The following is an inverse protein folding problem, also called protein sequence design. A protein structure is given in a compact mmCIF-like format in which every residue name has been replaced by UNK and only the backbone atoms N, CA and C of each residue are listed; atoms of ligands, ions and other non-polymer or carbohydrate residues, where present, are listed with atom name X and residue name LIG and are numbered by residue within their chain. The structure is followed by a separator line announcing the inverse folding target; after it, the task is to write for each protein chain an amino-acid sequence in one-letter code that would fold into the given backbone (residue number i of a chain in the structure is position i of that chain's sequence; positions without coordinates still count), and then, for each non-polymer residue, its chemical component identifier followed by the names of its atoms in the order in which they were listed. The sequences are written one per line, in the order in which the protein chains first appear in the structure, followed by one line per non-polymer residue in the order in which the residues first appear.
data_IF_371174722074
#
_entry.id   IF_371174722074
#
_cell.length_a   1.000
_cell.length_b   1.000
_cell.length_c   1.000
_cell.angle_alpha   90.00
_cell.angle_beta   90.00
_cell.angle_gamma   90.00
#
_symmetry.space_group_name_H-M   'P 1'
#
loop_
_entity.id
_entity.type
_entity.pdbx_description
1 polymer ?
#
# COMPACT_ATOMS: atom_id res chain seq x y z
N UNK A 1 -12.67 8.40 1.58
CA UNK A 1 -12.21 7.13 2.69
C UNK A 1 -13.50 6.95 3.02
N UNK A 2 -14.12 5.50 2.23
CA UNK A 2 -15.00 4.85 3.09
C UNK A 2 -13.97 4.01 4.45
N UNK A 3 -14.30 4.86 5.48
CA UNK A 3 -13.55 4.61 6.57
C UNK A 3 -14.48 3.71 6.98
N UNK A 4 -14.31 2.20 6.95
CA UNK A 4 -14.72 1.29 8.47
C UNK A 4 -14.46 2.02 9.47
N UNK A 5 -15.94 2.23 10.09
CA UNK A 5 -15.97 2.25 11.40
C UNK A 5 -14.76 2.13 12.41
N UNK A 6 -14.51 1.22 12.08
CA UNK A 6 -13.21 0.48 13.03
C UNK A 6 -11.82 1.54 12.87
N UNK A 7 -11.53 1.97 11.52
CA UNK A 7 -10.59 3.18 10.99
C UNK A 7 -10.89 4.44 12.74
N UNK A 8 -12.26 5.26 12.47
CA UNK A 8 -12.07 6.49 13.66
C UNK A 8 -11.74 5.75 15.11
N UNK A 9 -12.89 4.55 15.33
CA UNK A 9 -12.64 3.98 16.51
C UNK A 9 -10.93 3.99 16.51
N UNK A 10 -9.66 3.09 15.72
CA UNK A 10 -9.00 3.02 15.85
C UNK A 10 -7.79 3.94 15.82
N UNK A 11 -8.56 5.08 15.65
CA UNK A 11 -7.73 6.79 15.62
C UNK A 11 -7.82 6.95 17.01
N UNK A 12 -8.92 7.09 17.49
CA UNK A 12 -9.14 7.60 18.98
C UNK A 12 -9.07 7.17 19.60
N UNK A 13 -8.58 5.45 20.09
CA UNK A 13 -8.31 5.04 21.08
C UNK A 13 -6.91 5.38 20.92
N UNK A 14 -5.90 5.20 19.81
CA UNK A 14 -4.72 5.56 19.95
C UNK A 14 -4.27 7.01 20.34
N UNK A 15 -5.05 8.06 19.95
CA UNK A 15 -5.02 9.17 20.52
C UNK A 15 -4.97 9.15 22.29
N UNK A 16 -6.08 8.39 22.58
CA UNK A 16 -6.17 8.40 24.80
C UNK A 16 -5.27 7.31 25.27
N UNK A 17 -4.80 6.61 24.17
CA UNK A 17 -3.58 5.87 24.49
C UNK A 17 -2.07 6.70 24.99
N UNK A 18 -2.05 7.58 23.67
CA UNK A 18 -0.72 8.40 23.86
C UNK A 18 -1.63 9.58 24.97
N UNK A 19 -2.10 10.14 24.95
CA UNK A 19 -2.84 10.98 25.96
C UNK A 19 -1.96 10.40 27.52
N UNK A 20 -2.60 9.35 27.73
CA UNK A 20 -2.36 8.08 29.37
C UNK A 20 -1.10 7.93 29.47
N UNK A 21 -0.17 7.37 28.67
CA UNK A 21 1.11 7.36 28.40
C UNK A 21 1.71 8.92 28.99
N UNK A 22 1.33 9.81 28.04
CA UNK A 22 1.41 11.39 28.28
C UNK A 22 1.36 11.37 29.90
N UNK A 23 0.56 11.44 30.54
CA UNK A 23 0.13 12.14 31.63
C UNK A 23 0.73 10.83 33.03
N UNK A 24 1.09 9.62 32.09
CA UNK A 24 2.35 8.97 32.92
C UNK A 24 3.49 9.02 32.78
N UNK A 25 4.29 10.41 32.37
CA UNK A 25 5.51 11.02 31.87
C UNK A 25 5.92 9.91 31.11
N UNK A 26 5.51 9.10 30.42
CA UNK A 26 6.90 8.33 29.15
C UNK A 26 7.69 9.50 28.76
N UNK A 27 8.86 8.75 29.15
CA UNK A 27 10.26 9.95 28.31
C UNK A 27 9.98 9.84 26.88
N UNK A 28 9.50 9.07 26.13
CA UNK A 28 9.44 9.00 24.65
C UNK A 28 8.12 8.12 24.04
N UNK A 29 6.90 8.89 23.29
CA UNK A 29 5.86 7.75 22.61
C UNK A 29 6.08 7.75 21.28
N UNK A 30 6.38 6.76 20.78
CA UNK A 30 6.40 6.24 19.15
C UNK A 30 5.19 5.55 18.90
N UNK A 31 4.19 6.90 18.19
CA UNK A 31 2.82 6.03 17.93
C UNK A 31 3.61 4.74 16.32
N UNK A 32 3.20 3.64 16.54
CA UNK A 32 2.83 2.50 15.27
C UNK A 32 2.08 2.70 14.57
N UNK A 33 2.04 2.59 13.47
CA UNK A 33 0.50 2.93 12.54
C UNK A 33 1.35 2.21 11.38
N UNK A 34 0.99 0.75 11.10
CA UNK A 34 1.40 0.19 9.34
C UNK A 34 0.42 0.59 9.10
N UNK A 35 -1.25 1.20 9.09
CA UNK A 35 -1.30 1.69 8.20
C UNK A 35 -1.95 3.07 8.45
N UNK A 36 -1.54 4.00 7.87
CA UNK A 36 -1.86 5.29 8.23
C UNK A 36 -3.51 6.06 7.38
N UNK A 37 -4.03 6.23 8.41
CA UNK A 37 -5.82 6.02 7.85
C UNK A 37 -6.24 7.55 7.43
N UNK A 38 -6.76 7.53 6.52
CA UNK A 38 -7.36 9.22 5.55
C UNK A 38 -5.66 9.50 4.82
N UNK A 39 -5.01 9.03 4.57
CA UNK A 39 -3.58 9.39 3.84
C UNK A 39 -3.83 9.66 2.34
N UNK A 40 -4.71 9.10 1.93
CA UNK A 40 -5.51 9.22 0.34
C UNK A 40 -6.05 10.80 0.34
N UNK A 41 -6.36 11.85 1.65
CA UNK A 41 -6.82 12.86 1.06
C UNK A 41 -5.29 13.93 1.65
N UNK A 42 -4.48 13.55 1.35
CA UNK A 42 -3.08 14.69 1.20
C UNK A 42 -3.26 15.40 0.17
N UNK A 43 -4.20 16.08 -0.35
CA UNK A 43 -4.13 17.25 -1.01
C UNK A 43 -5.88 17.65 -1.49
N UNK A 44 -5.98 18.82 -1.38
CA UNK A 44 -7.36 19.64 -2.05
C UNK A 44 -7.13 19.16 -3.43
N UNK A 45 -8.22 17.85 -3.76
CA UNK A 45 -8.94 17.34 -4.96
C UNK A 45 -9.89 18.84 -5.72
N UNK A 46 -10.64 19.15 -5.23
CA UNK A 46 -12.07 20.77 -5.58
C UNK A 46 -11.71 21.24 -4.48
N UNK A 47 -12.19 22.68 -5.07
CA UNK A 47 -12.65 24.12 -3.57
C UNK A 47 -13.26 23.04 -2.85
N UNK A 48 -12.60 23.84 -1.02
CA UNK A 48 -12.95 23.58 0.06
C UNK A 48 -12.82 21.99 0.49
N UNK A 49 -12.08 20.76 -0.22
CA UNK A 49 -12.12 19.78 0.10
C UNK A 49 -11.05 20.16 1.52
N UNK A 50 -11.03 18.98 2.61
CA UNK A 50 -10.09 18.70 3.59
C UNK A 50 -8.76 18.18 3.41
N UNK A 51 -7.63 18.59 3.89
CA UNK A 51 -6.69 18.00 4.22
C UNK A 51 -6.39 16.69 5.15
N UNK A 52 -7.33 15.72 5.11
CA UNK A 52 -7.43 15.18 6.79
C UNK A 52 -6.11 13.86 7.03
N UNK A 53 -5.27 14.27 5.91
CA UNK A 53 -3.95 13.31 6.28
C UNK A 53 -3.23 14.10 7.45
N UNK A 54 -3.45 15.53 6.99
CA UNK A 54 -2.59 16.67 7.80
C UNK A 54 -3.85 16.96 9.04
N UNK A 55 -4.86 16.86 9.05
CA UNK A 55 -5.53 16.85 10.30
C UNK A 55 -5.21 15.76 11.34
N UNK A 56 -5.26 14.52 11.10
CA UNK A 56 -4.67 13.47 11.75
C UNK A 56 -3.07 13.59 12.15
N UNK A 57 -2.23 13.85 11.45
CA UNK A 57 -1.10 13.95 12.29
C UNK A 57 -0.57 15.54 13.12
N UNK A 58 -1.59 16.79 13.44
CA UNK A 58 -1.85 17.58 13.66
C UNK A 58 -2.44 16.77 15.48
N UNK A 59 -3.42 15.77 14.93
CA UNK A 59 -4.49 15.38 16.25
C UNK A 59 -2.80 14.41 17.17
N UNK A 60 -2.23 13.66 16.64
CA UNK A 60 -1.41 12.74 16.71
C UNK A 60 -0.20 13.82 17.71
N UNK A 61 0.48 14.68 16.94
CA UNK A 61 1.32 15.42 17.87
C UNK A 61 0.86 16.30 18.93
N UNK A 62 -0.74 16.44 18.72
CA UNK A 62 -1.06 17.70 19.65
C UNK A 62 -1.81 16.85 21.07
N UNK A 63 -1.77 15.21 20.97
CA UNK A 63 -1.85 14.08 21.72
C UNK A 63 -0.71 13.71 22.90
N UNK A 64 0.23 14.19 21.50
CA UNK A 64 2.03 13.82 22.86
C UNK A 64 2.97 13.01 22.35
N UNK A 65 2.54 12.26 20.94
CA UNK A 65 3.44 11.49 20.24
C UNK A 65 4.29 12.05 19.52
N UNK A 66 5.71 11.35 19.96
CA UNK A 66 7.19 12.26 20.07
C UNK A 66 7.78 11.53 18.78
N UNK A 67 7.10 10.69 17.45
CA UNK A 67 7.33 10.05 16.72
C UNK A 67 6.13 9.34 16.08
N UNK A 68 6.59 9.12 14.37
CA UNK A 68 5.72 8.22 14.13
C UNK A 68 6.33 7.14 13.25
N UNK A 69 6.17 5.76 13.69
CA UNK A 69 6.57 4.58 12.67
C UNK A 69 5.65 3.96 11.66
N UNK A 70 5.60 4.27 10.14
CA UNK A 70 4.39 3.76 9.31
C UNK A 70 4.97 3.39 8.05
N UNK A 71 4.00 2.92 7.83
CA UNK A 71 4.58 1.71 6.04
C UNK A 71 4.02 2.77 5.20
N UNK A 72 4.65 2.43 3.82
CA UNK A 72 4.62 3.01 2.73
C UNK A 72 3.04 3.62 2.92
N UNK A 73 3.29 4.96 3.03
CA UNK A 73 2.23 6.27 3.25
C UNK A 73 1.82 6.46 1.26
N UNK A 74 1.10 6.46 1.12
CA UNK A 74 0.29 6.92 -0.05
C UNK A 74 0.63 7.52 -0.87
N UNK A 75 1.14 8.64 0.40
CA UNK A 75 1.90 9.91 -1.00
C UNK A 75 3.16 10.32 0.30
N UNK A 76 4.45 10.47 -0.14
CA UNK A 76 5.46 10.82 0.82
C UNK A 76 5.84 12.14 1.27
N UNK A 77 5.29 13.20 0.37
CA UNK A 77 5.16 14.66 1.25
C UNK A 77 4.20 14.36 2.62
N UNK A 78 3.54 13.27 3.02
CA UNK A 78 2.38 13.00 4.37
C UNK A 78 3.49 13.15 5.24
N UNK A 79 4.75 12.78 4.95
CA UNK A 79 6.19 12.60 5.79
C UNK A 79 6.08 14.63 6.62
N UNK A 80 5.91 15.58 5.33
CA UNK A 80 6.08 16.68 5.86
C UNK A 80 4.59 17.73 6.58
N UNK A 81 3.83 16.77 6.68
CA UNK A 81 2.75 17.03 7.40
C UNK A 81 3.09 17.09 9.17
N UNK A 82 3.72 16.18 9.54
CA UNK A 82 4.36 16.06 10.81
C UNK A 82 5.50 17.11 11.15
N UNK A 83 5.24 17.91 12.19
CA UNK A 83 6.45 18.65 13.04
C UNK A 83 7.45 17.53 14.02
N UNK A 84 6.77 16.70 13.87
CA UNK A 84 7.81 15.60 14.54
C UNK A 84 8.26 14.31 14.08
N UNK A 85 9.42 13.81 13.93
CA UNK A 85 9.78 12.74 13.36
C UNK A 85 8.73 11.32 12.72
N UNK A 86 9.00 11.52 11.30
CA UNK A 86 8.68 10.21 10.90
C UNK A 86 9.08 8.93 9.90
N UNK A 87 9.39 7.70 10.25
CA UNK A 87 9.49 7.04 9.60
C UNK A 87 8.77 6.24 8.84
N UNK A 88 8.90 6.68 7.62
CA UNK A 88 8.02 5.59 6.51
C UNK A 88 8.86 4.45 6.00
N UNK A 89 8.43 2.86 6.62
CA UNK A 89 9.14 1.82 6.07
C UNK A 89 8.62 1.60 4.56
N UNK A 90 9.18 0.73 3.96
CA UNK A 90 9.18 0.39 2.43
C UNK A 90 8.66 -1.01 2.55
N UNK A 91 7.43 -1.20 2.13
CA UNK A 91 6.71 -2.75 2.03
C UNK A 91 7.92 -3.51 1.20
N UNK A 92 8.06 -2.82 0.22
CA UNK A 92 8.95 -3.38 -1.03
C UNK A 92 9.70 -4.28 -1.18
N UNK A 93 10.96 -4.26 -0.24
CA UNK A 93 11.64 -5.38 0.11
C UNK A 93 10.91 -6.86 0.69
N UNK A 94 9.85 -7.00 1.49
CA UNK A 94 8.79 -7.99 1.35
C UNK A 94 8.36 -8.80 0.45
N UNK A 95 7.79 -8.19 -0.89
CA UNK A 95 7.15 -8.52 -1.55
C UNK A 95 8.29 -9.27 -2.71
N UNK A 96 9.47 -8.29 -2.70
CA UNK A 96 10.43 -8.74 -3.44
C UNK A 96 11.61 -9.81 -2.70
N UNK A 97 11.26 -10.31 -1.16
CA UNK A 97 11.95 -11.89 -1.01
C UNK A 97 10.72 -12.88 -1.17
N UNK A 98 9.48 -12.16 -1.20
CA UNK A 98 8.43 -13.29 -1.65
C UNK A 98 8.28 -13.86 -2.82
N UNK A 99 8.65 -12.91 -3.74
CA UNK A 99 8.36 -13.09 -5.57
C UNK A 99 9.81 -14.00 -5.60
N UNK A 100 10.81 -13.44 -5.37
CA UNK A 100 12.26 -13.76 -5.49
C UNK A 100 12.39 -15.51 -5.09
N UNK A 101 11.49 -15.73 -3.75
CA UNK A 101 11.62 -17.17 -3.23
C UNK A 101 10.26 -17.76 -4.26
N UNK A 102 9.68 -17.66 -4.89
CA UNK A 102 8.74 -18.11 -5.70
C UNK A 102 8.92 -18.51 -6.83
N UNK A 103 9.76 -17.42 -7.35
CA UNK A 103 10.16 -17.80 -8.79
C UNK A 103 11.51 -17.93 -8.85
N UNK A 104 12.45 -17.37 -8.35
CA UNK A 104 14.15 -17.35 -8.73
C UNK A 104 13.99 -17.45 -9.52
N UNK A 105 14.87 -18.08 -10.54
CA UNK A 105 15.26 -17.82 -11.60
C UNK A 105 14.75 -17.51 -13.11
N UNK A 106 13.27 -18.01 -12.18
CA UNK A 106 11.91 -18.03 -13.66
C UNK A 106 11.47 -16.55 -13.97
N UNK A 107 12.39 -15.46 -13.65
CA UNK A 107 11.79 -14.24 -13.83
C UNK A 107 11.72 -13.70 -14.96
N UNK A 108 12.61 -14.10 -16.16
CA UNK A 108 12.43 -13.68 -17.51
C UNK A 108 11.26 -13.57 -18.45
N UNK A 109 9.84 -13.85 -18.01
CA UNK A 109 9.34 -14.25 -18.75
C UNK A 109 8.39 -13.42 -17.75
N UNK A 110 8.27 -12.55 -16.62
CA UNK A 110 7.79 -11.83 -15.71
C UNK A 110 7.65 -10.39 -15.76
N UNK A 111 6.35 -9.91 -15.56
CA UNK A 111 6.39 -8.52 -16.36
C UNK A 111 6.06 -7.54 -14.48
N UNK A 112 6.61 -6.66 -14.26
CA UNK A 112 5.86 -5.65 -13.25
C UNK A 112 5.20 -4.68 -13.78
N UNK A 113 3.59 -4.75 -13.75
CA UNK A 113 2.71 -3.59 -13.99
C UNK A 113 2.42 -2.80 -12.91
N UNK A 114 2.55 -1.22 -13.57
CA UNK A 114 2.10 -0.40 -12.80
C UNK A 114 0.08 0.03 -12.67
N UNK A 115 -0.63 0.16 -12.21
CA UNK A 115 -2.07 0.14 -12.23
C UNK A 115 -2.41 1.41 -12.28
N UNK A 116 -1.76 2.56 -12.51
CA UNK A 116 -1.83 3.81 -12.88
C UNK A 116 -0.81 4.14 -12.71
N UNK A 117 -0.53 5.60 -13.88
CA UNK A 117 0.91 6.53 -13.31
C UNK A 117 1.20 6.95 -12.23
N UNK A 118 0.56 7.49 -11.22
CA UNK A 118 0.43 7.64 -10.08
C UNK A 118 1.80 6.36 -9.24
N UNK A 119 1.43 5.75 -9.22
CA UNK A 119 2.27 3.95 -8.78
C UNK A 119 3.40 3.45 -9.52
N UNK A 120 4.01 4.50 -10.83
CA UNK A 120 5.08 3.95 -11.77
C UNK A 120 6.22 3.85 -10.73
N UNK A 121 6.43 4.81 -9.67
CA UNK A 121 7.85 5.15 -9.20
C UNK A 121 8.07 3.99 -8.24
N UNK A 122 6.79 3.54 -7.60
CA UNK A 122 7.12 2.18 -6.75
C UNK A 122 7.20 1.16 -7.36
N UNK A 123 6.20 0.68 -8.34
CA UNK A 123 6.67 -0.52 -9.50
C UNK A 123 8.04 -0.31 -10.36
N UNK A 124 8.82 0.68 -10.61
CA UNK A 124 9.98 0.66 -11.12
C UNK A 124 10.80 0.50 -9.90
N UNK A 125 10.96 0.58 -8.74
CA UNK A 125 11.83 0.13 -7.76
C UNK A 125 11.45 -1.39 -7.58
N UNK A 126 10.20 -1.81 -7.35
CA UNK A 126 10.09 -3.08 -7.16
C UNK A 126 10.50 -4.10 -8.55
N UNK A 127 10.36 -3.57 -9.67
CA UNK A 127 11.28 -4.65 -11.15
C UNK A 127 12.79 -4.00 -11.02
N UNK A 128 13.11 -3.22 -10.81
CA UNK A 128 14.16 -3.05 -10.22
C UNK A 128 15.24 -4.17 -9.46
N UNK A 129 14.60 -4.39 -8.19
CA UNK A 129 15.26 -5.19 -7.10
C UNK A 129 14.81 -6.41 -8.05
N UNK A 130 14.18 -6.67 -9.09
CA UNK A 130 13.66 -8.73 -9.34
C UNK A 130 14.24 -8.82 -10.86
N UNK A 131 14.81 -7.20 -11.14
CA UNK A 131 15.22 -7.63 -12.93
C UNK A 131 14.75 -7.59 -13.45
N UNK A 132 13.38 -7.30 -13.13
CA UNK A 132 11.98 -7.25 -13.69
C UNK A 132 11.50 -6.27 -15.11
N UNK A 133 11.29 -6.10 -16.47
CA UNK A 133 10.72 -5.19 -17.14
C UNK A 133 9.97 -4.71 -16.42
N UNK A 134 8.85 -3.05 -16.81
CA UNK A 134 8.12 -2.77 -16.24
C UNK A 134 7.04 -2.12 -17.50
N UNK A 135 5.64 -2.31 -17.11
CA UNK A 135 4.62 -1.87 -17.95
C UNK A 135 3.88 -0.89 -17.20
N UNK A 136 2.86 -0.19 -17.88
CA UNK A 136 1.82 0.46 -17.35
C UNK A 136 0.44 0.46 -17.72
N UNK A 137 -0.52 0.38 -16.91
CA UNK A 137 -1.95 0.68 -17.37
C UNK A 137 -2.26 2.01 -17.85
N UNK A 138 -2.22 2.68 -18.58
CA UNK A 138 -3.01 3.88 -18.64
C UNK A 138 -4.42 3.84 -18.63
N UNK A 139 -5.20 4.72 -17.90
CA UNK A 139 -6.71 4.97 -17.80
C UNK A 139 -6.91 6.86 -18.49
N UNK A 140 -7.34 6.33 -19.76
CA UNK A 140 -7.69 7.25 -20.49
C UNK A 140 -9.40 8.13 -20.02
N UNK A 141 -9.75 8.79 -19.74
CA UNK A 141 -11.28 9.20 -19.89
C UNK A 141 -11.43 10.19 -21.34
N UNK A 142 -11.90 9.29 -22.00
CA UNK A 142 -12.08 10.48 -23.44
C UNK A 142 -13.58 11.32 -23.15
N UNK A 143 -13.92 10.87 -22.37
CA UNK A 143 -15.29 12.24 -22.42
C UNK A 143 -15.84 11.72 -20.84
N UNK A 144 -16.42 12.59 -19.74
CA UNK A 144 -17.30 12.46 -18.74
C UNK A 144 -18.57 11.50 -19.54
N UNK A 145 -18.79 10.19 -18.51
CA UNK A 145 -19.75 9.43 -19.18
C UNK A 145 -19.26 8.28 -19.94
N UNK A 146 -18.60 8.77 -20.71
CA UNK A 146 -17.48 7.36 -21.77
C UNK A 146 -17.36 6.23 -20.86
N UNK A 147 -17.00 5.06 -21.12
CA UNK A 147 -16.39 3.96 -20.65
C UNK A 147 -14.69 4.34 -21.03
N UNK A 148 -14.16 3.70 -19.62
CA UNK A 148 -12.65 3.67 -19.26
C UNK A 148 -12.16 2.96 -20.39
N UNK A 149 -11.19 3.41 -21.25
CA UNK A 149 -10.33 2.91 -22.29
C UNK A 149 -9.47 2.52 -21.46
N UNK A 150 -8.85 1.36 -21.43
CA UNK A 150 -7.32 1.10 -20.88
C UNK A 150 -6.43 1.23 -21.76
N UNK A 151 -5.42 1.48 -21.90
CA UNK A 151 -4.03 1.39 -22.93
C UNK A 151 -3.28 0.73 -21.83
N UNK A 152 -2.62 -0.24 -22.35
CA UNK A 152 -1.34 -1.21 -21.48
C UNK A 152 0.03 -0.31 -22.50
N UNK A 153 1.07 -0.03 -21.65
CA UNK A 153 2.07 0.60 -22.77
C UNK A 153 3.21 -0.85 -21.97
N UNK A 154 3.95 -1.16 -22.71
CA UNK A 154 4.81 -2.08 -22.69
C UNK A 154 4.48 -3.57 -23.23
N UNK A 155 5.20 -4.40 -24.08
CA UNK A 155 4.78 -5.66 -24.42
C UNK A 155 4.35 -6.38 -23.32
N UNK A 156 3.68 -6.75 -22.73
CA UNK A 156 2.71 -7.76 -22.11
C UNK A 156 2.37 -9.19 -22.38
N UNK A 157 2.56 -9.11 -23.94
CA UNK A 157 2.05 -10.41 -24.56
C UNK A 157 2.90 -11.66 -24.08
N UNK A 158 2.00 -12.51 -23.90
CA UNK A 158 2.76 -14.14 -23.49
C UNK A 158 3.36 -14.04 -21.75
N UNK A 159 3.49 -12.51 -21.04
CA UNK A 159 4.03 -12.68 -20.04
C UNK A 159 3.24 -12.92 -18.68
N UNK A 160 3.64 -13.21 -17.40
CA UNK A 160 3.15 -13.50 -16.46
C UNK A 160 3.59 -11.95 -15.78
N UNK A 161 2.62 -11.46 -15.32
CA UNK A 161 2.24 -9.77 -14.96
C UNK A 161 1.91 -10.37 -13.64
N UNK A 162 2.96 -8.99 -12.74
CA UNK A 162 2.27 -8.54 -11.39
C UNK A 162 2.32 -6.99 -11.15
N UNK A 163 0.69 -7.00 -10.93
CA UNK A 163 0.43 -5.62 -10.56
C UNK A 163 1.14 -5.08 -9.37
N UNK A 164 1.40 -3.88 -9.40
CA UNK A 164 2.32 -3.73 -7.87
C UNK A 164 1.49 -2.81 -7.69
N UNK A 165 0.71 -1.95 -6.49
CA UNK A 165 0.06 -0.90 -5.94
C UNK A 165 0.47 -0.50 -4.41
N UNK A 166 0.05 0.41 -3.93
CA UNK A 166 0.25 0.55 -2.33
C UNK A 166 -1.33 0.73 -1.52
N UNK A 167 -2.40 0.42 -2.46
CA UNK A 167 -3.67 -0.52 -1.73
C UNK A 167 -5.00 -0.66 -2.69
N UNK A 168 -5.17 -1.56 -1.83
CA UNK A 168 -6.46 -2.46 -2.49
C UNK A 168 -7.67 -1.82 -1.36
N UNK A 169 -8.38 -1.06 -2.27
CA UNK A 169 -10.12 -0.35 -1.39
C UNK A 169 -10.83 -1.34 -2.14
N UNK A 170 -11.61 -1.14 -2.92
CA UNK A 170 -12.63 -1.67 -3.60
C UNK A 170 -12.79 -2.82 -4.20
N UNK A 171 -10.84 -2.74 -4.92
CA UNK A 171 -10.74 -3.78 -5.83
C UNK A 171 -10.91 -3.50 -7.32
N UNK A 172 -11.93 -2.24 -7.98
CA UNK A 172 -12.69 -2.23 -9.17
C UNK A 172 -11.17 -2.05 -9.88
N UNK A 173 -10.25 -0.96 -9.87
CA UNK A 173 -9.22 -0.31 -10.35
C UNK A 173 -8.11 -1.85 -10.36
N UNK A 174 -7.71 -2.57 -9.50
CA UNK A 174 -6.59 -3.27 -9.45
C UNK A 174 -7.49 -4.74 -10.76
N UNK A 175 -8.66 -4.81 -10.53
CA UNK A 175 -9.59 -5.89 -11.25
C UNK A 175 -9.54 -5.51 -12.57
N UNK A 176 -9.83 -4.28 -13.17
CA UNK A 176 -10.12 -3.69 -13.81
C UNK A 176 -8.83 -3.42 -14.98
N UNK A 177 -7.61 -3.20 -14.30
CA UNK A 177 -6.37 -3.18 -15.02
C UNK A 177 -5.81 -4.60 -15.47
N UNK A 178 -6.29 -5.58 -14.46
CA UNK A 178 -6.00 -6.71 -14.81
C UNK A 178 -6.77 -7.41 -15.91
N UNK A 179 -8.01 -6.87 -16.12
CA UNK A 179 -8.81 -7.68 -16.78
C UNK A 179 -8.04 -6.84 -18.10
N UNK A 180 -7.63 -5.64 -18.26
CA UNK A 180 -7.23 -5.14 -19.40
C UNK A 180 -5.57 -6.06 -19.73
N UNK A 181 -4.90 -6.35 -18.97
CA UNK A 181 -3.92 -7.06 -19.28
C UNK A 181 -4.06 -8.12 -20.13
N UNK A 182 -4.79 -9.29 -19.82
CA UNK A 182 -5.46 -10.40 -20.08
C UNK A 182 -6.11 -9.37 -21.67
N UNK A 183 -7.08 -8.87 -21.73
CA UNK A 183 -8.12 -9.24 -22.88
C UNK A 183 -7.54 -8.09 -23.76
N UNK A 184 -6.71 -6.91 -23.23
CA UNK A 184 -5.64 -6.07 -24.88
C UNK A 184 -4.44 -6.24 -24.73
N UNK A 185 -3.75 -6.73 -23.66
CA UNK A 185 -2.42 -6.76 -23.15
C UNK A 185 -1.72 -7.98 -24.16
N UNK A 186 -2.57 -8.78 -23.78
CA UNK A 186 -2.62 -10.37 -24.54
C UNK A 186 -1.34 -10.69 -23.47
N UNK A 187 -1.45 -10.77 -21.85
CA UNK A 187 -0.94 -11.27 -20.81
C UNK A 187 -1.35 -12.89 -20.98
N UNK A 188 -0.48 -13.53 -20.26
CA UNK A 188 -0.23 -15.04 -19.89
C UNK A 188 -1.49 -15.18 -18.73
N UNK A 189 -0.71 -14.27 -17.59
CA UNK A 189 -1.36 -14.34 -16.04
C UNK A 189 -1.26 -12.94 -15.08
N UNK A 190 -2.04 -13.07 -14.23
CA UNK A 190 -1.72 -11.68 -13.78
C UNK A 190 -2.38 -12.14 -12.23
N UNK A 191 -0.87 -11.32 -11.41
CA UNK A 191 -0.82 -11.65 -10.13
C UNK A 191 -1.05 -10.75 -9.28
N UNK A 192 -1.28 -10.14 -8.41
CA UNK A 192 -1.01 -8.56 -7.48
C UNK A 192 -0.79 -8.26 -6.20
N UNK A 193 0.38 -7.21 -6.11
CA UNK A 193 0.45 -7.11 -4.67
C UNK A 193 0.07 -5.64 -4.11
N UNK A 194 -0.04 -5.69 -2.70
CA UNK A 194 -0.23 -4.22 -2.57
C UNK A 194 -0.17 -4.31 -0.89
N UNK A 195 0.61 -3.10 -0.28
CA UNK A 195 1.17 -2.96 0.90
C UNK A 195 -0.24 -3.03 2.52
N UNK A 196 -1.38 -2.61 1.85
CA UNK A 196 -2.43 -2.20 2.06
C UNK A 196 -3.68 -2.95 1.95
N UNK A 197 -4.26 -4.17 2.51
CA UNK A 197 -5.60 -4.62 2.11
C UNK A 197 -6.99 -3.83 2.36
N UNK A 198 -7.50 -2.45 2.26
CA UNK A 198 -8.38 -1.88 3.30
C UNK A 198 -9.59 -3.02 2.48
N UNK A 199 -9.60 -3.47 1.45
CA UNK A 199 -10.71 -4.15 1.00
C UNK A 199 -12.05 -3.99 1.47
N UNK A 200 -12.53 -2.91 1.11
CA UNK A 200 -13.96 -2.67 1.64
C UNK A 200 -15.27 -2.76 0.80
N UNK A 201 -16.20 -2.96 1.34
CA UNK A 201 -17.40 -3.59 0.62
C UNK A 201 -17.19 -4.28 -0.53
N UNK A 202 -17.69 -4.55 -1.74
CA UNK A 202 -17.67 -5.70 -2.51
C UNK A 202 -15.91 -6.06 -3.40
N UNK A 203 -14.91 -5.74 -2.49
CA UNK A 203 -14.08 -6.10 -2.95
C UNK A 203 -13.13 -7.41 -2.84
N UNK A 204 -13.54 -8.14 -2.23
CA UNK A 204 -13.27 -9.46 -1.58
C UNK A 204 -13.95 -10.52 -3.02
N UNK A 205 -15.73 -10.14 -3.16
CA UNK A 205 -16.16 -10.63 -4.69
C UNK A 205 -15.51 -10.46 -5.66
N UNK A 206 -15.10 -9.02 -5.80
CA UNK A 206 -14.28 -8.62 -6.95
C UNK A 206 -13.35 -9.17 -7.29
N UNK A 207 -12.26 -9.63 -6.00
CA UNK A 207 -11.20 -10.48 -6.38
C UNK A 207 -11.64 -11.69 -6.79
N UNK A 208 -12.22 -12.16 -6.18
CA UNK A 208 -12.74 -13.73 -6.74
C UNK A 208 -13.16 -13.95 -8.17
N UNK A 209 -13.85 -12.92 -8.24
CA UNK A 209 -14.43 -13.04 -9.95
C UNK A 209 -13.47 -12.91 -11.15
N UNK A 210 -12.33 -12.22 -10.11
CA UNK A 210 -11.45 -11.60 -11.22
C UNK A 210 -10.70 -12.58 -12.02
N UNK A 211 -9.79 -12.13 -12.89
CA UNK A 211 -8.54 -13.28 -13.92
C UNK A 211 -7.32 -12.85 -12.92
N UNK A 212 -7.29 -12.33 -11.52
CA UNK A 212 -6.06 -12.01 -10.46
C UNK A 212 -6.35 -13.55 -10.36
N UNK A 213 -4.71 -14.25 -10.72
CA UNK A 213 -4.70 -15.76 -9.81
C UNK A 213 -4.61 -15.37 -8.76
N UNK A 214 -3.57 -14.70 -7.96
CA UNK A 214 -3.25 -14.14 -6.75
C UNK A 214 -3.16 -12.67 -6.17
N UNK A 215 -3.44 -12.44 -4.98
CA UNK A 215 -3.21 -10.99 -4.48
C UNK A 215 -2.38 -11.35 -3.35
N UNK A 216 -1.22 -11.21 -3.40
CA UNK A 216 -0.27 -10.51 -2.09
C UNK A 216 -0.30 -9.41 -1.57
N UNK A 217 -0.74 -9.46 -0.01
CA UNK A 217 -1.04 -8.16 0.83
C UNK A 217 0.15 -8.22 1.99
N UNK A 218 0.59 -6.82 2.21
CA UNK A 218 0.98 -6.99 3.87
C UNK A 218 -0.05 -6.77 4.81
N UNK A 219 0.38 -7.77 6.05
CA UNK A 219 -0.53 -7.18 7.11
C UNK A 219 -0.16 -6.16 7.80
N UNK A 220 -0.43 -4.96 7.06
CA UNK A 220 -0.57 -3.86 8.02
C UNK A 220 -2.09 -3.46 8.26
N UNK A 221 -2.93 -4.35 7.90
CA UNK A 221 -4.54 -4.10 7.90
C UNK A 221 -4.93 -5.46 8.78
N UNK A 222 -5.70 -5.99 9.72
CA UNK A 222 -5.98 -6.68 10.34
C UNK A 222 -6.56 -8.10 8.87
N UNK A 223 -6.01 -9.30 9.45
CA UNK A 223 -5.99 -10.19 7.97
C UNK A 223 -7.67 -10.32 7.79
N UNK A 224 -8.38 -10.96 6.79
CA UNK A 224 -9.83 -11.38 6.65
C UNK A 224 -9.64 -12.69 6.66
N UNK A 225 -11.28 -13.31 6.83
CA UNK A 225 -11.19 -14.81 7.22
C UNK A 225 -10.77 -15.64 6.02
N UNK A 226 -9.38 -16.06 6.05
CA UNK A 226 -9.02 -17.54 4.96
C UNK A 226 -10.39 -17.77 4.16
N UNK A 227 -11.58 -18.30 4.65
CA UNK A 227 -12.15 -18.85 3.90
C UNK A 227 -13.16 -17.89 2.86
N UNK A 228 -13.20 -16.64 3.00
CA UNK A 228 -13.58 -15.66 2.04
C UNK A 228 -13.37 -15.49 1.03
N UNK A 229 -11.33 -16.06 0.55
CA UNK A 229 -10.66 -16.07 -0.32
C UNK A 229 -9.62 -17.03 -0.12
N UNK A 230 -9.80 -17.42 -1.17
CA UNK A 230 -8.34 -18.45 -1.52
C UNK A 230 -7.36 -17.69 -2.47
N UNK A 231 -7.70 -16.70 -3.09
CA UNK A 231 -6.72 -15.69 -3.79
C UNK A 231 -5.78 -14.67 -2.68
N UNK A 232 -6.69 -14.52 -1.77
CA UNK A 232 -5.39 -13.17 -1.15
C UNK A 232 -4.65 -14.21 -0.09
N UNK A 233 -3.39 -13.89 -0.11
CA UNK A 233 -2.32 -13.83 0.64
C UNK A 233 -1.50 -12.91 1.57
N UNK A 234 -1.22 -13.17 2.73
CA UNK A 234 -0.95 -12.01 3.56
C UNK A 234 0.76 -12.68 4.10
N UNK A 235 1.39 -11.29 3.77
CA UNK A 235 2.90 -11.53 4.18
C UNK A 235 3.06 -10.72 5.44
N UNK A 236 3.93 -11.08 6.38
CA UNK A 236 4.00 -10.64 7.48
C UNK A 236 5.03 -9.11 7.48
N UNK A 237 4.31 -7.62 8.32
CA UNK A 237 5.07 -7.03 8.67
C UNK A 237 5.64 -6.68 9.89
N UNK A 238 5.55 -8.11 10.65
CA UNK A 238 5.92 -7.70 12.07
C UNK A 238 7.48 -7.70 12.07
N UNK A 239 8.28 -8.65 11.38
CA UNK A 239 9.66 -8.55 11.53
C UNK A 239 10.24 -6.90 10.71
N UNK A 240 10.10 -6.72 10.26
CA UNK A 240 10.15 -5.32 9.93
C UNK A 240 9.90 -4.22 11.38
N UNK A 241 8.68 -3.84 11.41
CA UNK A 241 8.74 -3.31 12.01
C UNK A 241 9.28 -3.38 13.80
N UNK A 242 9.56 -4.90 13.98
CA UNK A 242 10.26 -4.96 15.37
C UNK A 242 11.86 -4.64 15.25
N UNK A 243 12.38 -4.97 14.03
CA UNK A 243 13.90 -4.32 14.00
C UNK A 243 13.54 -2.55 13.79
N UNK A 244 12.60 -2.01 13.28
CA UNK A 244 13.06 -0.58 13.03
C UNK A 244 12.18 -0.25 14.63
N UNK A 245 11.58 -0.62 15.45
CA UNK A 245 11.68 -0.46 16.84
C UNK A 245 12.64 -1.04 17.73
N UNK A 246 13.45 -1.62 17.23
CA UNK A 246 14.62 -1.79 18.41
C UNK A 246 15.51 -1.00 17.83
N UNK A 247 15.75 -0.29 16.63
CA UNK A 247 16.94 0.46 16.57
C UNK A 247 16.52 1.84 16.65
N UNK A 248 15.21 2.81 16.73
CA UNK A 248 14.55 3.69 17.53
C UNK A 248 14.77 3.49 18.56
N UNK A 249 15.13 2.35 19.10
CA UNK A 249 14.98 2.48 21.09
C UNK A 249 16.35 2.35 21.06
N UNK A 250 17.38 1.96 20.66
CA UNK A 250 18.78 1.91 20.63
C UNK A 250 19.81 3.32 19.54
N UNK A 251 18.53 3.98 19.36
CA UNK A 251 19.43 5.12 18.62
C UNK A 251 20.23 5.37 17.57
N UNK A 252 19.84 3.98 16.76
CA UNK A 252 20.75 3.69 15.62
C UNK A 252 20.00 3.82 14.14
N UNK A 253 20.85 3.90 13.38
CA UNK A 253 20.32 4.11 12.01
C UNK A 253 19.51 2.57 11.43
N UNK A 254 17.81 3.18 10.83
CA UNK A 254 16.81 2.47 10.04
C UNK A 254 17.40 2.69 9.00
N UNK A 255 18.21 2.94 8.03
CA UNK A 255 18.38 3.10 7.00
C UNK A 255 18.81 1.80 6.38
N UNK A 256 18.86 0.68 7.38
CA UNK A 256 19.46 -1.01 5.98
C UNK A 256 18.27 -1.08 6.36
N UNK A 257 17.11 -0.87 6.44
CA UNK A 257 15.42 -1.51 6.42
C UNK A 257 15.02 -1.01 4.79
N UNK A 258 15.75 0.01 4.20
CA UNK A 258 15.01 0.61 3.17
C UNK A 258 16.23 0.17 1.78
N UNK A 259 16.68 -0.92 1.93
CA UNK A 259 17.32 -1.33 0.95
C UNK A 259 17.28 -2.75 0.25
#
# INVERSE_FOLDING_TARGET
DVCSSDLNNNLMELLIMIDALKRASAGRITAVIPYYGYARQDRKAKARDPITAKLVANMLTAAGADRVLTMDLHASQIQGFFDIPVDNLAGNPIFVDYYAKKYGSECENMMVVSPDVGSVSRARAFAQKLHMNLAIVDKRRQKANSCEVMNVIGDVRDKDCILFDDMVDTGGSLCNAAKALIEVGGAKSVQACASHGVLSGPAIDRINDSVITELALLDTIPAIDPKKSSKIKYLQVAPMFAEAIERIYQEISISKLFR
#
